data_IF_648134357277
#
_entry.id   IF_648134357277
#
_cell.length_a   1.000
_cell.length_b   1.000
_cell.length_c   1.000
_cell.angle_alpha   90.00
_cell.angle_beta   90.00
_cell.angle_gamma   90.00
#
_symmetry.space_group_name_H-M   'P 1'
#
loop_
_entity.id
_entity.type
_entity.pdbx_description
1 polymer ?
#
# COMPACT_ATOMS: atom_id res chain seq x y z
N UNK A 1 1.22 8.29 -59.91
CA UNK A 1 1.44 7.76 -61.39
C UNK A 1 0.17 6.36 -60.85
N UNK A 2 -0.70 6.36 -61.62
CA UNK A 2 -1.67 5.42 -61.72
C UNK A 2 -1.58 4.42 -61.99
N UNK A 3 -2.24 3.03 -61.78
CA UNK A 3 -2.01 1.39 -62.52
C UNK A 3 -0.92 1.04 -61.68
N UNK A 4 -1.22 -0.72 -61.66
CA UNK A 4 -2.10 -1.56 -61.74
C UNK A 4 -2.38 -2.44 -60.72
N UNK A 5 -3.79 -3.06 -61.13
CA UNK A 5 -4.24 -3.73 -60.46
C UNK A 5 -4.24 -5.26 -61.24
N UNK A 6 -3.05 -6.10 -60.55
CA UNK A 6 -3.13 -7.22 -61.08
C UNK A 6 -3.77 -8.34 -60.21
N UNK A 7 -4.87 -8.99 -60.61
CA UNK A 7 -5.81 -10.46 -60.04
C UNK A 7 -4.71 -11.22 -60.58
N UNK A 8 -4.11 -11.97 -59.87
CA UNK A 8 -3.58 -13.49 -60.11
C UNK A 8 -3.69 -13.93 -58.55
N UNK A 9 -4.23 -14.94 -58.13
CA UNK A 9 -4.50 -16.00 -57.17
C UNK A 9 -2.98 -16.64 -57.14
N UNK A 10 -2.42 -16.30 -56.37
CA UNK A 10 -1.18 -17.41 -55.77
C UNK A 10 -1.72 -17.41 -54.07
N UNK A 11 -1.65 -18.46 -53.60
CA UNK A 11 -2.48 -18.65 -52.15
C UNK A 11 -1.02 -17.99 -51.03
N UNK A 12 -1.11 -16.90 -50.61
CA UNK A 12 -0.54 -16.12 -49.64
C UNK A 12 -1.72 -16.54 -48.33
N UNK A 13 -1.38 -17.34 -48.09
CA UNK A 13 -2.70 -17.81 -46.44
C UNK A 13 -1.93 -16.90 -45.82
N UNK A 14 -3.19 -16.23 -45.64
CA UNK A 14 -3.61 -14.72 -44.38
C UNK A 14 -3.58 -15.72 -43.51
N UNK A 15 -2.66 -16.26 -42.30
CA UNK A 15 -3.22 -16.12 -41.02
C UNK A 15 -4.27 -15.27 -40.71
N UNK A 16 -5.36 -16.31 -40.71
CA UNK A 16 -6.81 -15.55 -40.09
C UNK A 16 -6.38 -15.23 -39.22
N UNK A 17 -6.59 -13.92 -38.59
CA UNK A 17 -6.77 -13.20 -37.01
C UNK A 17 -7.19 -14.21 -36.20
N UNK A 18 -6.78 -14.21 -35.14
CA UNK A 18 -7.71 -14.87 -34.41
C UNK A 18 -9.20 -14.45 -34.15
N UNK A 19 -10.26 -15.22 -33.88
CA UNK A 19 -11.89 -14.67 -34.24
C UNK A 19 -11.71 -13.78 -32.76
N UNK A 20 -12.57 -12.96 -32.47
CA UNK A 20 -12.90 -12.20 -31.35
C UNK A 20 -13.67 -13.12 -30.65
N UNK A 21 -13.83 -14.50 -30.81
CA UNK A 21 -14.76 -15.65 -30.10
C UNK A 21 -13.33 -16.48 -29.33
N UNK A 22 -12.42 -16.00 -30.14
CA UNK A 22 -10.74 -16.85 -28.99
C UNK A 22 -10.86 -16.03 -27.40
N UNK A 23 -10.97 -14.67 -27.94
CA UNK A 23 -10.40 -13.80 -26.32
C UNK A 23 -11.23 -13.82 -25.59
N UNK A 24 -12.88 -14.32 -25.78
CA UNK A 24 -14.16 -14.48 -24.85
C UNK A 24 -13.88 -16.10 -24.10
N UNK A 25 -13.02 -16.65 -24.24
CA UNK A 25 -12.32 -18.36 -23.88
C UNK A 25 -10.80 -17.85 -22.99
N UNK A 26 -10.12 -16.68 -23.82
CA UNK A 26 -8.99 -16.44 -22.33
C UNK A 26 -8.39 -16.07 -21.14
N UNK A 27 -8.32 -16.50 -20.59
CA UNK A 27 -8.07 -15.48 -18.76
C UNK A 27 -7.05 -14.26 -19.40
N UNK A 28 -7.01 -13.53 -18.88
CA UNK A 28 -6.51 -12.34 -18.41
C UNK A 28 -4.69 -12.43 -19.54
N UNK A 29 -4.42 -13.42 -18.76
CA UNK A 29 -2.58 -13.61 -18.89
C UNK A 29 -2.33 -14.28 -20.10
N UNK A 30 -3.56 -15.28 -20.78
CA UNK A 30 -3.41 -15.93 -21.70
C UNK A 30 -3.78 -14.39 -23.21
N UNK A 31 -5.03 -13.88 -22.80
CA UNK A 31 -4.93 -12.93 -23.71
C UNK A 31 -3.67 -12.09 -24.24
N UNK A 32 -3.17 -11.59 -22.70
CA UNK A 32 -2.53 -11.00 -23.23
C UNK A 32 -0.94 -11.29 -24.01
N UNK A 33 -0.41 -12.59 -23.27
CA UNK A 33 0.42 -13.63 -24.34
C UNK A 33 0.13 -13.63 -25.53
N UNK A 34 -1.29 -13.74 -25.91
CA UNK A 34 -1.79 -13.63 -27.23
C UNK A 34 -1.42 -12.44 -27.91
N UNK A 35 -1.91 -11.10 -27.49
CA UNK A 35 -1.89 -10.48 -28.13
C UNK A 35 -0.74 -10.00 -28.08
N UNK A 36 0.61 -10.38 -27.29
CA UNK A 36 1.89 -9.92 -27.69
C UNK A 36 2.85 -11.00 -28.70
N UNK A 37 2.06 -12.00 -29.09
CA UNK A 37 2.74 -13.07 -30.09
C UNK A 37 3.31 -12.37 -30.94
N UNK A 38 2.36 -11.23 -31.73
CA UNK A 38 2.60 -10.57 -33.09
C UNK A 38 2.46 -9.13 -32.86
N UNK A 39 3.05 -8.32 -33.44
CA UNK A 39 2.74 -6.65 -33.95
C UNK A 39 1.27 -6.60 -34.05
N UNK A 40 0.69 -7.44 -35.19
CA UNK A 40 -0.52 -7.31 -35.80
C UNK A 40 -1.70 -7.27 -34.39
N UNK A 41 -1.78 -8.45 -33.83
CA UNK A 41 -2.63 -8.43 -32.49
C UNK A 41 -2.65 -7.68 -31.66
N UNK A 42 -1.42 -7.34 -31.41
CA UNK A 42 -0.91 -6.26 -30.23
C UNK A 42 -1.53 -4.95 -30.99
N UNK A 43 -1.87 -4.77 -32.08
CA UNK A 43 -2.38 -3.12 -32.42
C UNK A 43 -3.67 -3.86 -33.30
N UNK A 44 -4.76 -4.84 -32.84
CA UNK A 44 -6.01 -5.02 -33.18
C UNK A 44 -6.73 -4.65 -32.33
N UNK A 45 -7.29 -3.81 -32.88
CA UNK A 45 -8.30 -2.50 -31.65
C UNK A 45 -9.62 -3.64 -31.43
N UNK A 46 -9.48 -4.40 -32.35
CA UNK A 46 -10.92 -4.97 -32.26
C UNK A 46 -10.95 -6.09 -30.83
N UNK A 47 -9.78 -6.78 -31.19
CA UNK A 47 -9.29 -7.94 -30.09
C UNK A 47 -8.70 -7.51 -28.62
N UNK A 48 -7.91 -6.50 -28.90
CA UNK A 48 -7.37 -6.10 -28.02
C UNK A 48 -8.29 -5.00 -26.86
N UNK A 49 -9.63 -4.48 -27.51
CA UNK A 49 -10.75 -4.11 -27.01
C UNK A 49 -11.35 -4.94 -26.12
N UNK A 50 -11.75 -6.48 -27.33
CA UNK A 50 -12.70 -7.45 -26.41
C UNK A 50 -12.07 -8.02 -24.97
N UNK A 51 -10.70 -8.14 -25.08
CA UNK A 51 -9.96 -8.33 -23.86
C UNK A 51 -9.99 -7.25 -22.61
N UNK A 52 -10.01 -6.15 -22.64
CA UNK A 52 -10.30 -5.06 -21.95
C UNK A 52 -11.44 -5.07 -21.60
N UNK A 53 -12.45 -5.71 -22.73
CA UNK A 53 -14.31 -5.58 -22.01
C UNK A 53 -14.50 -6.60 -21.33
N UNK A 54 -13.79 -7.74 -21.66
CA UNK A 54 -14.02 -8.78 -21.17
C UNK A 54 -13.31 -9.14 -19.51
N UNK A 55 -12.23 -8.15 -19.38
CA UNK A 55 -11.56 -8.39 -17.79
C UNK A 55 -12.62 -7.70 -16.41
N UNK A 56 -13.07 -8.76 -15.83
CA UNK A 56 -13.97 -8.23 -14.86
C UNK A 56 -13.53 -7.01 -13.91
N UNK A 57 -12.37 -7.09 -14.19
CA UNK A 57 -11.64 -5.49 -13.43
C UNK A 57 -11.92 -4.32 -13.88
N UNK A 58 -11.73 -4.35 -15.15
CA UNK A 58 -12.47 -3.20 -16.22
C UNK A 58 -13.50 -2.54 -16.27
N UNK A 59 -14.60 -3.42 -16.08
CA UNK A 59 -16.19 -3.37 -15.92
C UNK A 59 -16.61 -2.21 -14.81
N UNK A 60 -16.05 -1.72 -13.99
CA UNK A 60 -16.27 -0.87 -12.97
C UNK A 60 -15.51 0.46 -13.91
N UNK A 61 -14.48 0.35 -14.28
CA UNK A 61 -13.51 1.93 -14.85
C UNK A 61 -14.65 2.99 -15.55
N UNK A 62 -14.05 4.62 -14.71
CA UNK A 62 -15.28 5.28 -14.80
C UNK A 62 -16.80 5.33 -14.19
N UNK A 63 -17.14 3.80 -13.72
CA UNK A 63 -18.45 3.48 -13.07
C UNK A 63 -18.48 4.85 -11.59
N UNK A 64 -17.00 5.50 -11.75
CA UNK A 64 -17.10 6.62 -10.36
C UNK A 64 -18.26 5.59 -9.08
N UNK A 65 -17.58 4.78 -8.59
CA UNK A 65 -18.02 3.68 -7.84
C UNK A 65 -16.75 3.08 -6.96
N UNK A 66 -16.73 2.32 -5.72
CA UNK A 66 -16.06 1.79 -4.76
C UNK A 66 -14.68 0.87 -5.87
N UNK A 67 -15.26 -0.17 -6.42
CA UNK A 67 -14.60 -0.95 -7.55
C UNK A 67 -14.20 -0.13 -8.37
N UNK A 68 -14.00 1.02 -9.01
CA UNK A 68 -13.50 1.92 -9.85
C UNK A 68 -12.20 2.07 -9.52
N UNK A 69 -11.02 1.99 -10.53
CA UNK A 69 -10.05 1.84 -10.42
C UNK A 69 -9.24 3.08 -11.02
N UNK A 70 -9.84 3.99 -11.40
CA UNK A 70 -9.44 4.69 -12.67
C UNK A 70 -9.91 6.35 -12.17
N UNK A 71 -9.69 6.31 -10.65
CA UNK A 71 -9.84 7.94 -9.95
C UNK A 71 -9.58 7.49 -8.44
N UNK A 72 -8.75 8.88 -8.37
CA UNK A 72 -7.61 8.89 -7.00
C UNK A 72 -8.42 9.39 -6.01
N UNK A 73 -9.69 10.04 -6.13
CA UNK A 73 -10.24 10.20 -4.90
C UNK A 73 -10.98 9.24 -4.21
N UNK A 74 -10.89 8.72 -2.56
CA UNK A 74 -11.71 7.44 -2.17
C UNK A 74 -13.08 8.19 -1.79
N UNK A 75 -14.10 6.30 -1.91
CA UNK A 75 -15.15 6.69 -2.74
C UNK A 75 -16.01 7.37 -1.02
N UNK A 76 -15.87 7.21 0.01
CA UNK A 76 -16.33 7.88 1.07
C UNK A 76 -16.28 9.29 1.63
N UNK A 77 -14.93 10.42 0.75
CA UNK A 77 -15.15 11.89 0.59
C UNK A 77 -15.45 12.17 -0.29
N UNK A 78 -16.00 11.40 -1.43
CA UNK A 78 -16.77 12.22 -2.52
C UNK A 78 -18.43 12.44 -1.96
N UNK A 79 -18.84 11.39 -1.10
CA UNK A 79 -19.92 12.00 -0.06
C UNK A 79 -19.80 12.93 0.32
N UNK A 80 -19.17 13.72 1.38
CA UNK A 80 -18.98 14.79 1.86
C UNK A 80 -19.03 15.98 1.07
N UNK A 81 -18.21 15.98 -0.10
CA UNK A 81 -18.27 17.23 -1.19
C UNK A 81 -19.33 18.12 -1.71
N UNK A 82 -20.63 17.23 -1.68
CA UNK A 82 -21.69 17.50 -2.25
C UNK A 82 -23.05 18.11 -1.12
N UNK A 83 -22.98 18.04 0.18
CA UNK A 83 -23.36 18.68 1.30
C UNK A 83 -23.58 20.11 1.46
N UNK A 84 -22.04 20.63 1.47
CA UNK A 84 -21.65 21.88 1.14
C UNK A 84 -22.80 22.78 0.26
N UNK A 85 -23.72 22.38 0.17
CA UNK A 85 -24.48 23.83 -1.03
C UNK A 85 -25.58 24.01 0.34
N UNK A 86 -25.10 25.30 0.73
CA UNK A 86 -26.14 26.17 1.73
C UNK A 86 -27.76 26.19 1.36
N UNK A 87 -28.46 25.40 2.74
CA UNK A 87 -29.58 25.82 2.42
C UNK A 87 -30.13 26.89 1.40
N UNK A 88 -31.32 26.32 0.62
CA UNK A 88 -32.22 27.18 0.43
C UNK A 88 -33.19 25.81 -0.04
N UNK A 89 -34.83 25.80 1.00
CA UNK A 89 -35.29 24.91 1.28
C UNK A 89 -36.30 25.22 -0.14
N UNK A 90 -36.11 23.53 -0.26
CA UNK A 90 -36.90 23.09 -1.10
C UNK A 90 -37.01 20.97 -0.85
N UNK A 91 -38.30 20.57 -0.64
CA UNK A 91 -38.43 19.07 0.07
C UNK A 91 -38.98 18.15 -1.34
N UNK A 92 -37.43 18.09 -2.02
CA UNK A 92 -37.73 17.03 -3.03
C UNK A 92 -36.63 16.68 -3.43
N UNK A 93 -35.14 16.26 -1.90
CA UNK A 93 -34.08 16.04 -2.38
C UNK A 93 -34.49 14.26 -2.66
N UNK A 94 -34.61 13.84 -3.64
CA UNK A 94 -34.77 12.46 -3.70
C UNK A 94 -33.62 11.29 -3.15
N UNK A 95 -33.72 10.13 -3.11
CA UNK A 95 -32.49 9.67 -2.18
C UNK A 95 -31.47 10.07 -3.07
N UNK A 96 -30.26 10.50 -1.85
CA UNK A 96 -29.03 11.29 -2.74
C UNK A 96 -28.15 10.32 -3.70
N UNK A 97 -27.81 10.40 -4.66
CA UNK A 97 -27.34 9.50 -5.74
C UNK A 97 -25.25 9.56 -4.78
N UNK A 98 -25.56 8.71 -3.53
CA UNK A 98 -24.59 8.35 -2.81
C UNK A 98 -23.94 7.48 -3.81
N UNK A 99 -23.15 6.95 -4.61
CA UNK A 99 -21.84 6.16 -4.96
C UNK A 99 -22.67 4.58 -5.11
N UNK A 100 -23.76 4.79 -5.02
CA UNK A 100 -24.24 3.10 -5.39
C UNK A 100 -23.57 2.54 -5.85
N UNK A 101 -23.56 1.20 -5.81
CA UNK A 101 -22.77 0.27 -6.47
C UNK A 101 -23.17 -0.02 -7.77
N UNK A 102 -22.33 0.41 -9.16
CA UNK A 102 -22.92 0.59 -10.05
C UNK A 102 -23.38 -0.70 -10.76
N UNK A 103 -23.73 -1.86 -9.74
CA UNK A 103 -24.67 -2.70 -10.20
C UNK A 103 -26.12 -2.32 -9.49
N UNK A 104 -26.38 -1.55 -8.52
CA UNK A 104 -27.37 -1.34 -7.93
C UNK A 104 -28.24 -0.22 -8.85
N UNK A 105 -27.11 0.41 -9.55
CA UNK A 105 -27.12 1.80 -10.61
C UNK A 105 -28.13 1.18 -11.74
N UNK A 106 -27.63 -0.14 -12.37
CA UNK A 106 -27.83 -0.46 -13.32
C UNK A 106 -28.90 -0.67 -12.87
N UNK A 107 -29.69 -1.53 -11.84
CA UNK A 107 -30.68 -2.30 -11.14
C UNK A 107 -32.17 -1.39 -11.20
N UNK A 108 -31.82 0.23 -11.22
CA UNK A 108 -32.14 1.28 -10.72
C UNK A 108 -32.32 2.02 -12.37
N UNK A 109 -32.11 1.30 -13.49
CA UNK A 109 -32.46 1.77 -14.84
C UNK A 109 -31.56 3.14 -14.88
N UNK A 110 -30.63 3.77 -14.16
CA UNK A 110 -29.57 5.00 -14.54
C UNK A 110 -28.60 4.42 -15.49
N UNK A 111 -28.49 5.89 -16.52
CA UNK A 111 -27.67 5.26 -17.28
C UNK A 111 -26.10 5.28 -16.82
N UNK A 112 -25.29 4.26 -17.29
CA UNK A 112 -24.19 4.01 -16.95
C UNK A 112 -23.25 4.60 -18.16
N UNK A 113 -21.96 5.32 -17.78
CA UNK A 113 -21.26 5.94 -19.06
C UNK A 113 -20.58 4.27 -19.54
N UNK A 114 -21.13 3.91 -20.35
CA UNK A 114 -20.57 2.20 -20.66
C UNK A 114 -18.95 2.39 -21.07
N UNK A 115 -18.14 1.39 -20.08
CA UNK A 115 -16.32 1.23 -19.97
C UNK A 115 -16.32 0.84 -21.40
N UNK A 116 -17.04 0.45 -22.76
CA UNK A 116 -16.84 0.10 -24.24
C UNK A 116 -16.51 1.60 -24.90
N UNK A 117 -16.95 2.44 -24.35
CA UNK A 117 -16.81 3.89 -25.39
C UNK A 117 -15.58 4.50 -24.93
N UNK A 118 -15.52 4.67 -23.46
CA UNK A 118 -13.70 4.78 -22.80
C UNK A 118 -12.79 4.28 -23.49
N UNK A 119 -13.24 2.67 -23.46
CA UNK A 119 -11.89 2.08 -24.33
C UNK A 119 -11.70 2.09 -25.23
N UNK A 120 -12.84 2.51 -26.33
CA UNK A 120 -12.39 3.53 -27.47
C UNK A 120 -11.92 5.19 -27.26
N UNK A 121 -11.64 5.60 -26.59
CA UNK A 121 -11.30 6.52 -26.71
C UNK A 121 -10.02 6.39 -25.82
N UNK A 122 -9.55 5.14 -25.47
CA UNK A 122 -7.97 4.98 -25.17
C UNK A 122 -7.32 4.86 -26.42
N UNK A 123 -6.12 5.42 -26.60
CA UNK A 123 -5.30 5.16 -27.69
C UNK A 123 -5.35 3.62 -28.00
N UNK A 124 -5.61 3.14 -29.25
CA UNK A 124 -5.13 1.75 -29.56
C UNK A 124 -3.96 0.92 -28.81
N UNK A 125 -2.42 2.02 -28.91
CA UNK A 125 -1.21 1.56 -28.88
C UNK A 125 -0.99 1.16 -26.77
N UNK A 126 -2.23 1.66 -26.49
CA UNK A 126 -2.02 1.73 -24.77
C UNK A 126 -3.11 0.34 -24.58
N UNK A 127 -3.78 0.07 -24.92
CA UNK A 127 -4.61 -1.34 -24.64
C UNK A 127 -3.87 -2.52 -23.80
N UNK A 128 -2.80 -3.00 -25.22
CA UNK A 128 -2.41 -3.83 -24.37
C UNK A 128 -1.45 -3.63 -23.21
N UNK A 129 -0.93 -2.85 -23.21
CA UNK A 129 -0.25 -2.02 -22.00
C UNK A 129 -1.40 -2.15 -20.51
N UNK A 130 -2.41 -1.34 -20.50
CA UNK A 130 -3.11 -1.66 -19.70
C UNK A 130 -3.85 -2.89 -19.37
N UNK A 131 -3.84 -3.93 -20.22
CA UNK A 131 -4.22 -5.50 -19.59
C UNK A 131 -3.19 -5.70 -18.97
N UNK A 132 -1.90 -5.46 -19.16
CA UNK A 132 -0.89 -5.98 -18.68
C UNK A 132 -0.57 -4.85 -17.33
N UNK A 133 -0.63 -3.87 -17.28
CA UNK A 133 -1.04 -2.90 -15.67
C UNK A 133 -2.17 -4.01 -14.68
N UNK A 134 -3.43 -4.10 -15.73
CA UNK A 134 -4.37 -4.88 -14.49
C UNK A 134 -4.11 -6.12 -14.11
N UNK A 135 -3.40 -6.95 -15.33
CA UNK A 135 -2.68 -8.21 -14.75
C UNK A 135 -2.08 -8.09 -12.97
N UNK A 136 -0.55 -7.19 -13.55
CA UNK A 136 0.17 -6.75 -12.51
C UNK A 136 -0.57 -6.25 -11.07
N UNK A 137 -1.47 -5.50 -10.86
CA UNK A 137 -2.39 -4.84 -10.28
C UNK A 137 -2.61 -6.47 -9.24
N UNK A 138 -3.63 -7.42 -9.85
CA UNK A 138 -4.41 -7.69 -9.44
C UNK A 138 -3.36 -9.34 -9.15
N UNK A 139 -1.90 -9.80 -9.86
CA UNK A 139 -1.43 -10.99 -9.58
C UNK A 139 -0.08 -10.57 -8.65
N UNK A 140 -0.03 -9.29 -8.24
CA UNK A 140 1.06 -9.01 -7.61
C UNK A 140 0.85 -7.94 -6.07
N UNK A 141 -0.61 -6.85 -6.72
CA UNK A 141 -0.32 -5.92 -5.08
C UNK A 141 -1.56 -6.19 -5.12
N UNK A 142 -2.60 -6.56 -5.33
CA UNK A 142 -3.99 -6.96 -4.41
C UNK A 142 -3.62 -7.97 -3.89
N UNK A 143 -3.30 -8.41 -3.64
CA UNK A 143 -3.05 -10.16 -2.84
C UNK A 143 -2.09 -9.63 -1.67
N UNK A 144 -1.49 -8.91 -1.86
CA UNK A 144 -0.56 -8.29 -0.59
C UNK A 144 -1.33 -7.26 0.08
N UNK A 145 -2.30 -6.64 -0.38
CA UNK A 145 -2.89 -5.14 0.13
C UNK A 145 -4.30 -5.47 1.17
N UNK A 146 -5.00 -6.31 0.39
CA UNK A 146 -6.40 -7.22 1.04
C UNK A 146 -5.73 -8.02 2.17
N UNK A 147 -5.39 -7.56 3.47
CA UNK A 147 -4.67 -8.55 4.39
C UNK A 147 -6.08 -8.23 5.62
N UNK A 148 -6.86 -8.85 5.78
CA UNK A 148 -7.66 -8.96 7.30
C UNK A 148 -6.31 -9.75 8.54
N UNK A 149 -6.48 -8.24 8.97
CA UNK A 149 -6.12 -8.38 10.61
C UNK A 149 -6.79 -8.24 11.08
N UNK A 150 -7.02 -8.99 11.72
CA UNK A 150 -8.23 -9.23 13.19
C UNK A 150 -7.53 -8.25 14.78
N UNK A 151 -6.42 -8.25 14.46
CA UNK A 151 -5.81 -7.24 15.74
C UNK A 151 -5.24 -5.91 15.40
N UNK A 152 -4.62 -5.52 14.04
CA UNK A 152 -3.87 -4.62 13.53
C UNK A 152 -4.66 -3.42 14.27
N UNK A 153 -3.63 -2.53 15.23
CA UNK A 153 -3.89 -1.20 15.81
C UNK A 153 -4.54 -0.54 14.44
N UNK A 154 -3.85 -0.47 13.25
CA UNK A 154 -4.25 0.34 12.22
C UNK A 154 -5.15 -0.84 11.12
N UNK A 155 -6.34 0.10 10.85
CA UNK A 155 -6.67 -0.85 9.56
C UNK A 155 -6.96 0.34 8.32
N UNK A 156 -6.11 -0.67 7.70
CA UNK A 156 -5.88 -0.04 6.11
C UNK A 156 -6.56 -0.32 5.21
N UNK A 157 -7.34 0.71 4.32
CA UNK A 157 -8.06 -0.16 3.23
C UNK A 157 -7.05 0.49 1.90
N UNK A 158 -6.90 -0.31 1.40
CA UNK A 158 -6.56 -0.69 -0.12
C UNK A 158 -7.18 -0.58 -1.46
N UNK A 159 -6.64 0.11 -2.28
CA UNK A 159 -7.73 0.67 -3.43
C UNK A 159 -7.07 0.41 -4.62
N UNK A 160 -6.74 -0.08 -5.26
CA UNK A 160 -5.86 0.14 -6.91
C UNK A 160 -6.63 1.24 -7.43
N UNK A 161 -5.67 1.92 -8.24
CA UNK A 161 -5.24 3.24 -8.97
C UNK A 161 -5.04 2.93 -10.47
N UNK A 162 -5.33 3.51 -11.29
CA UNK A 162 -4.93 3.59 -12.76
C UNK A 162 -5.27 4.74 -13.36
N UNK A 163 -4.35 5.49 -13.87
CA UNK A 163 -4.77 6.76 -14.56
C UNK A 163 -3.88 7.34 -15.38
N UNK A 164 -4.32 7.28 -16.27
CA UNK A 164 -4.64 7.97 -17.68
C UNK A 164 -3.15 8.99 -17.60
N UNK A 165 -2.15 9.48 -17.76
CA UNK A 165 -1.61 10.47 -17.65
C UNK A 165 -0.91 11.54 -19.16
N UNK A 166 -2.18 11.34 -20.24
CA UNK A 166 -2.11 11.84 -21.64
C UNK A 166 -2.44 13.39 -22.10
N UNK A 167 -1.81 14.12 -22.22
CA UNK A 167 -2.04 15.65 -22.17
C UNK A 167 -3.06 16.15 -23.47
N UNK A 168 -3.42 17.48 -23.37
CA UNK A 168 -4.43 17.89 -24.52
C UNK A 168 -3.96 18.13 -25.52
N UNK A 169 -4.65 17.78 -27.03
CA UNK A 169 -4.87 18.66 -28.40
C UNK A 169 -6.02 18.50 -28.83
N UNK A 170 -6.37 19.12 -28.84
CA UNK A 170 -7.99 19.32 -29.85
C UNK A 170 -7.97 20.96 -29.51
N UNK A 171 -8.36 21.69 -30.22
CA UNK A 171 -8.71 23.10 -30.58
C UNK A 171 -10.38 23.00 -29.92
N UNK A 172 -11.08 21.64 -29.91
CA UNK A 172 -12.46 21.55 -29.67
C UNK A 172 -12.03 21.24 -28.20
N UNK A 173 -13.14 22.54 -27.45
CA UNK A 173 -14.04 22.60 -26.63
C UNK A 173 -15.06 21.95 -26.59
N UNK A 174 -14.94 20.53 -26.68
CA UNK A 174 -17.02 19.86 -26.48
C UNK A 174 -16.62 19.04 -25.21
N UNK A 175 -17.51 19.65 -24.33
CA UNK A 175 -18.20 18.83 -23.09
C UNK A 175 -16.94 17.42 -22.43
N UNK A 176 -15.36 18.18 -22.36
CA UNK A 176 -15.04 17.03 -20.92
C UNK A 176 -16.04 17.30 -19.44
N UNK A 177 -16.17 16.65 -19.04
CA UNK A 177 -16.63 16.08 -17.73
C UNK A 177 -15.84 17.13 -16.74
N UNK A 178 -15.94 18.32 -16.34
CA UNK A 178 -14.66 19.00 -15.48
C UNK A 178 -13.86 18.45 -14.06
N UNK A 179 -14.75 17.54 -13.87
CA UNK A 179 -13.90 16.86 -12.89
C UNK A 179 -12.82 15.77 -13.02
N UNK A 180 -13.28 15.14 -14.28
CA UNK A 180 -11.78 13.86 -15.05
C UNK A 180 -10.79 14.94 -15.32
N UNK A 181 -10.85 16.32 -15.85
CA UNK A 181 -9.48 17.19 -16.43
C UNK A 181 -9.15 17.37 -15.26
N UNK A 182 -9.93 17.63 -13.98
CA UNK A 182 -9.01 17.91 -12.60
C UNK A 182 -8.60 16.85 -11.71
N UNK A 183 -8.58 15.81 -11.93
CA UNK A 183 -8.40 14.65 -11.87
C UNK A 183 -7.07 14.41 -12.51
N UNK A 184 -6.94 14.55 -14.06
CA UNK A 184 -5.92 14.26 -14.98
C UNK A 184 -4.85 15.14 -14.53
N UNK A 185 -5.20 16.20 -14.08
CA UNK A 185 -3.92 17.27 -13.23
C UNK A 185 -3.68 17.33 -12.51
N UNK A 186 -4.13 16.46 -11.40
CA UNK A 186 -3.50 16.25 -10.22
C UNK A 186 -2.94 14.94 -10.55
N UNK A 187 -3.43 13.73 -11.13
CA UNK A 187 -2.29 12.67 -11.78
C UNK A 187 -0.97 13.49 -12.32
N UNK A 188 -1.16 14.15 -13.28
CA UNK A 188 0.29 15.27 -13.87
C UNK A 188 1.02 15.63 -12.42
N UNK A 189 0.55 16.47 -11.62
CA UNK A 189 1.31 16.76 -10.89
C UNK A 189 1.96 15.30 -9.87
N UNK A 190 1.14 14.81 -9.66
CA UNK A 190 1.68 13.46 -8.50
C UNK A 190 3.06 12.97 -9.80
N UNK A 191 2.76 12.59 -11.06
CA UNK A 191 3.70 12.23 -11.64
C UNK A 191 5.00 13.14 -11.93
N UNK A 192 4.89 14.30 -12.03
CA UNK A 192 5.91 15.69 -12.00
C UNK A 192 6.27 15.38 -10.57
N UNK A 193 5.65 15.40 -9.01
CA UNK A 193 5.74 14.73 -7.91
C UNK A 193 6.72 13.55 -7.73
N UNK A 194 6.83 12.49 -8.44
CA UNK A 194 7.34 11.54 -8.16
C UNK A 194 8.97 11.19 -8.46
N UNK A 195 9.34 12.24 -8.69
CA UNK A 195 10.89 13.13 -8.52
C UNK A 195 11.47 13.29 -7.17
N UNK A 196 11.10 14.28 -6.73
CA UNK A 196 10.58 14.36 -5.53
C UNK A 196 10.17 13.73 -4.34
N UNK A 197 11.03 13.12 -3.07
CA UNK A 197 10.55 12.91 -1.78
C UNK A 197 9.86 13.66 -0.63
N UNK A 198 8.59 14.02 -1.51
CA UNK A 198 7.96 15.44 -0.85
C UNK A 198 6.81 14.52 0.29
N UNK A 199 6.84 14.88 1.38
CA UNK A 199 6.21 14.16 2.65
C UNK A 199 6.71 14.08 3.99
N UNK A 200 7.09 14.90 4.66
CA UNK A 200 7.04 14.33 6.75
C UNK A 200 5.72 13.67 6.79
N UNK A 201 5.88 12.63 6.94
CA UNK A 201 4.67 12.12 6.99
C UNK A 201 4.64 10.67 8.02
N UNK A 202 4.12 11.25 9.20
CA UNK A 202 4.11 9.96 10.06
C UNK A 202 2.59 8.85 10.24
N UNK A 203 3.31 8.12 9.13
CA UNK A 203 2.23 7.04 9.16
C UNK A 203 3.29 5.66 9.70
N UNK A 204 2.64 4.87 10.02
CA UNK A 204 2.95 3.27 10.56
C UNK A 204 3.23 2.90 8.76
N UNK A 205 2.65 2.71 8.07
CA UNK A 205 3.10 2.17 6.92
C UNK A 205 4.51 2.85 5.89
N UNK A 206 4.05 4.47 5.96
CA UNK A 206 4.89 5.02 5.71
C UNK A 206 6.65 4.95 6.27
N UNK A 207 6.86 4.79 7.49
CA UNK A 207 7.81 4.59 8.41
C UNK A 207 8.54 3.19 7.77
N UNK A 208 7.47 2.34 7.50
CA UNK A 208 8.16 1.41 7.15
C UNK A 208 8.57 1.60 5.53
N UNK A 209 7.91 1.79 4.57
CA UNK A 209 7.67 1.92 3.10
C UNK A 209 9.46 2.86 2.95
N UNK A 210 9.67 4.43 3.51
CA UNK A 210 10.60 4.59 3.64
C UNK A 210 12.06 4.53 4.52
N UNK A 211 11.88 3.47 5.26
CA UNK A 211 13.25 2.67 5.49
C UNK A 211 13.25 1.49 5.31
N UNK A 212 12.28 0.93 4.04
CA UNK A 212 12.97 -0.33 2.67
C UNK A 212 13.75 -0.42 2.24
N UNK A 213 14.60 -0.88 1.93
CA UNK A 213 16.20 -1.38 0.95
C UNK A 213 15.69 -2.55 0.20
N UNK A 214 15.77 -2.32 -1.41
CA UNK A 214 15.80 -3.10 -2.33
C UNK A 214 16.99 -3.30 -2.92
N UNK A 215 17.78 -4.92 -2.38
CA UNK A 215 18.85 -5.24 -2.79
C UNK A 215 18.85 -5.40 -4.33
N UNK A 216 19.59 -5.06 -5.17
CA UNK A 216 19.71 -4.32 -6.77
C UNK A 216 19.90 -5.64 -7.10
N UNK A 217 20.74 -6.75 -6.81
CA UNK A 217 21.03 -7.62 -7.41
C UNK A 217 20.19 -9.12 -6.97
N UNK A 218 20.06 -9.04 -6.10
CA UNK A 218 18.52 -10.24 -5.34
C UNK A 218 17.06 -9.88 -5.75
N UNK A 219 16.83 -8.56 -5.46
CA UNK A 219 15.74 -7.49 -5.42
C UNK A 219 15.01 -7.86 -3.96
N UNK A 220 15.48 -8.81 -3.37
CA UNK A 220 15.53 -8.86 -1.57
C UNK A 220 15.15 -7.51 -1.32
N UNK A 221 13.99 -7.66 -0.44
CA UNK A 221 13.80 -6.18 0.63
C UNK A 221 13.55 -6.44 1.81
N UNK A 222 14.73 -5.69 2.47
CA UNK A 222 14.81 -5.76 3.98
C UNK A 222 14.49 -4.23 4.61
N UNK A 223 13.70 -4.19 5.90
CA UNK A 223 13.45 -3.05 6.24
C UNK A 223 14.06 -2.18 7.80
N UNK A 224 15.14 -1.28 7.48
CA UNK A 224 15.63 -1.22 8.73
C UNK A 224 15.16 -0.87 10.00
N UNK A 225 13.88 -0.36 9.90
CA UNK A 225 12.82 -0.37 11.41
C UNK A 225 12.18 -1.76 12.34
N UNK A 226 12.18 -2.83 10.87
CA UNK A 226 12.18 -4.14 11.52
C UNK A 226 13.57 -4.78 11.93
N UNK A 227 14.36 -4.52 11.31
CA UNK A 227 16.08 -4.90 12.08
C UNK A 227 16.69 -3.76 13.28
N UNK A 228 15.92 -3.29 13.16
CA UNK A 228 16.21 -2.10 14.48
C UNK A 228 15.89 -2.62 15.90
N UNK A 229 14.31 -3.29 15.27
CA UNK A 229 13.59 -4.39 16.32
C UNK A 229 14.34 -5.31 16.70
N UNK A 230 14.89 -5.94 15.64
CA UNK A 230 15.37 -7.62 15.92
C UNK A 230 16.75 -7.28 16.76
N UNK A 231 17.33 -6.61 16.53
CA UNK A 231 18.60 -5.67 16.88
C UNK A 231 18.65 -5.50 18.73
N UNK A 232 17.56 -4.78 19.09
CA UNK A 232 17.11 -4.09 20.43
C UNK A 232 16.95 -5.11 21.21
N UNK A 233 16.22 -6.04 20.48
CA UNK A 233 15.41 -7.50 21.12
C UNK A 233 16.84 -8.07 21.70
N UNK A 234 17.39 -8.70 20.18
CA UNK A 234 18.67 -9.23 20.91
C UNK A 234 19.58 -9.03 21.42
N UNK A 235 20.00 -7.53 21.68
CA UNK A 235 20.86 -6.90 22.42
C UNK A 235 20.29 -7.16 24.19
N UNK A 236 19.23 -6.83 24.37
CA UNK A 236 18.29 -7.03 25.59
C UNK A 236 18.36 -8.27 25.80
N UNK A 237 18.30 -9.59 25.49
CA UNK A 237 17.85 -10.71 26.03
C UNK A 237 19.49 -11.04 26.01
N UNK A 238 20.44 -10.85 25.27
CA UNK A 238 21.79 -11.43 25.28
C UNK A 238 22.53 -11.07 26.36
N UNK A 239 21.88 -9.22 26.83
CA UNK A 239 22.30 -8.77 28.20
C UNK A 239 22.34 -9.11 29.52
N UNK A 240 20.45 -9.61 29.42
CA UNK A 240 19.98 -10.66 30.54
C UNK A 240 20.52 -11.81 30.82
N UNK A 241 20.88 -12.46 29.69
CA UNK A 241 21.56 -14.08 29.65
C UNK A 241 22.95 -13.90 30.25
N UNK A 242 23.27 -12.93 30.15
CA UNK A 242 25.39 -12.37 30.30
C UNK A 242 24.57 -12.40 31.93
N UNK A 243 24.15 -11.71 32.50
CA UNK A 243 23.99 -11.24 33.88
C UNK A 243 23.13 -12.38 34.95
N UNK A 244 22.48 -13.26 34.43
CA UNK A 244 22.06 -14.03 34.60
C UNK A 244 23.07 -15.59 34.55
N UNK A 245 23.76 -15.59 33.64
CA UNK A 245 24.99 -16.09 33.68
C UNK A 245 26.30 -16.04 34.97
N UNK A 246 26.29 -14.67 35.13
CA UNK A 246 27.14 -14.35 36.26
C UNK A 246 26.76 -14.58 37.13
N UNK A 247 25.24 -14.82 37.63
CA UNK A 247 24.64 -14.58 39.18
C UNK A 247 24.98 -15.94 38.92
N UNK A 248 24.64 -17.23 38.19
CA UNK A 248 24.60 -18.49 38.47
C UNK A 248 26.57 -18.95 39.16
N UNK A 249 27.40 -18.34 37.86
CA UNK A 249 28.69 -18.30 38.34
C UNK A 249 28.76 -18.28 40.07
N UNK A 250 28.35 -16.82 40.52
CA UNK A 250 28.48 -16.25 41.78
C UNK A 250 27.70 -17.12 42.82
N UNK A 251 26.59 -17.74 42.75
CA UNK A 251 26.05 -18.40 43.61
C UNK A 251 26.69 -19.98 43.31
N UNK A 252 26.92 -20.48 42.44
CA UNK A 252 27.95 -21.54 42.43
C UNK A 252 29.65 -21.71 43.24
N UNK A 253 30.07 -20.55 43.38
CA UNK A 253 31.10 -19.95 44.02
C UNK A 253 30.57 -20.46 45.40
N UNK A 254 29.32 -19.85 46.22
CA UNK A 254 29.37 -19.51 47.29
C UNK A 254 28.76 -20.51 47.58
N UNK A 255 27.74 -21.48 46.96
CA UNK A 255 27.28 -22.77 47.07
C UNK A 255 28.15 -23.48 48.36
N UNK A 256 29.26 -24.12 47.96
CA UNK A 256 30.44 -25.08 48.82
C UNK A 256 30.48 -24.52 50.62
N UNK A 257 30.91 -23.29 50.58
CA UNK A 257 31.13 -22.30 52.04
C UNK A 257 29.38 -22.27 52.42
N UNK A 258 28.66 -22.48 51.95
CA UNK A 258 27.10 -22.48 52.46
C UNK A 258 26.84 -23.79 52.97
N UNK A 259 27.21 -24.80 51.94
CA UNK A 259 27.06 -26.13 52.46
C UNK A 259 28.08 -26.86 53.83
N UNK A 260 28.74 -26.41 54.06
CA UNK A 260 30.20 -26.30 55.18
C UNK A 260 29.56 -26.11 55.85
N UNK A 261 28.76 -24.71 56.19
CA UNK A 261 28.04 -24.23 57.03
C UNK A 261 27.17 -25.08 57.39
N UNK A 262 26.28 -26.14 56.82
CA UNK A 262 25.32 -26.76 57.24
C UNK A 262 23.99 -26.21 56.70
N UNK A 263 23.88 -24.85 56.49
CA UNK A 263 22.82 -24.32 55.92
C UNK A 263 22.24 -25.45 55.47
N UNK A 264 20.53 -24.75 56.07
CA UNK A 264 18.98 -25.63 55.28
C UNK A 264 18.93 -25.14 53.95
N UNK A 265 18.47 -25.97 52.96
CA UNK A 265 18.34 -25.49 52.08
C UNK A 265 17.13 -24.17 51.47
N UNK A 266 16.10 -24.27 52.00
CA UNK A 266 15.43 -22.53 52.27
C UNK A 266 16.12 -21.51 52.56
N UNK A 267 17.47 -21.43 53.29
CA UNK A 267 18.60 -20.30 53.73
C UNK A 267 19.16 -20.11 51.96
N UNK A 268 19.68 -21.10 52.05
CA UNK A 268 19.90 -21.33 50.67
C UNK A 268 19.35 -20.63 49.27
N UNK A 269 18.26 -20.94 49.30
CA UNK A 269 16.98 -20.43 48.55
C UNK A 269 16.64 -18.97 48.42
N UNK A 270 16.55 -18.19 50.20
CA UNK A 270 17.04 -17.04 49.93
C UNK A 270 17.84 -16.19 49.30
N UNK A 271 18.97 -16.65 49.81
CA UNK A 271 20.16 -15.96 49.84
C UNK A 271 20.33 -15.98 48.11
N UNK A 272 20.09 -17.20 47.41
CA UNK A 272 20.00 -17.34 45.80
C UNK A 272 19.25 -15.94 44.98
N UNK A 273 17.78 -15.67 45.95
CA UNK A 273 17.46 -14.67 45.76
C UNK A 273 17.81 -13.74 45.87
N UNK A 274 18.23 -13.12 47.12
CA UNK A 274 19.58 -12.19 47.78
C UNK A 274 19.85 -11.73 46.62
N UNK A 275 20.84 -12.33 46.53
CA UNK A 275 21.84 -12.59 45.43
C UNK A 275 21.55 -12.05 44.27
N UNK A 276 20.52 -12.72 43.12
CA UNK A 276 19.85 -12.46 41.93
C UNK A 276 19.75 -10.80 42.21
N UNK A 277 18.60 -10.55 43.31
CA UNK A 277 18.17 -9.03 42.94
C UNK A 277 19.24 -7.61 42.95
N UNK A 278 20.71 -8.13 44.38
CA UNK A 278 21.45 -7.05 43.96
C UNK A 278 21.97 -7.26 42.85
N UNK A 279 22.40 -8.54 42.00
CA UNK A 279 23.29 -8.31 40.29
C UNK A 279 22.77 -8.28 39.77
N UNK A 280 20.95 -8.17 39.43
CA UNK A 280 20.09 -8.18 38.52
C UNK A 280 18.89 -7.09 38.91
N UNK A 281 18.95 -5.71 39.10
CA UNK A 281 18.42 -4.74 39.57
C UNK A 281 17.03 -4.91 38.77
N UNK A 282 16.18 -4.99 39.07
CA UNK A 282 14.52 -4.96 38.25
C UNK A 282 14.11 -3.27 38.14
N UNK A 283 14.88 -2.33 38.77
CA UNK A 283 14.69 -0.99 38.32
C UNK A 283 15.63 -0.55 37.35
N UNK A 284 15.70 -0.81 36.32
CA UNK A 284 16.57 -0.71 35.27
C UNK A 284 16.02 -1.01 33.45
N UNK A 285 17.31 -0.95 32.67
CA UNK A 285 17.10 -0.71 31.38
C UNK A 285 16.62 -2.31 30.97
N UNK A 286 17.62 -3.10 31.43
CA UNK A 286 17.55 -4.12 31.40
C UNK A 286 16.60 -5.07 32.66
N UNK A 287 15.62 -6.08 32.61
CA UNK A 287 15.26 -7.25 33.51
C UNK A 287 15.02 -8.42 32.78
N UNK A 288 15.42 -9.37 33.88
CA UNK A 288 15.07 -10.68 33.80
C UNK A 288 13.77 -10.84 33.53
N UNK A 289 12.94 -10.37 34.41
CA UNK A 289 11.48 -11.11 34.01
C UNK A 289 11.29 -10.51 32.28
N UNK A 290 11.10 -9.43 31.92
CA UNK A 290 10.91 -8.90 30.86
C UNK A 290 11.45 -9.71 29.35
N UNK A 291 13.26 -9.87 29.72
CA UNK A 291 13.54 -10.56 28.50
C UNK A 291 13.15 -11.98 28.27
N UNK A 292 12.05 -12.99 28.96
CA UNK A 292 11.66 -13.96 29.03
C UNK A 292 10.28 -13.71 28.26
N UNK A 293 9.90 -12.30 28.12
CA UNK A 293 7.97 -12.17 26.96
C UNK A 293 8.38 -12.12 25.81
N UNK A 294 7.58 -11.60 24.93
CA UNK A 294 7.14 -11.29 23.42
C UNK A 294 7.98 -9.81 23.59
N UNK A 295 8.99 -9.75 22.42
CA UNK A 295 9.94 -8.66 22.05
C UNK A 295 8.97 -7.78 21.97
N UNK A 296 7.44 -7.46 21.88
CA UNK A 296 6.96 -6.30 21.65
C UNK A 296 6.78 -4.94 22.94
N UNK A 297 6.65 -6.66 24.23
CA UNK A 297 7.02 -6.55 25.71
C UNK A 297 7.96 -5.82 25.94
N UNK A 298 9.88 -6.37 25.40
CA UNK A 298 10.65 -5.86 25.57
C UNK A 298 11.21 -4.02 24.67
N UNK A 299 10.67 -4.03 23.64
CA UNK A 299 10.76 -2.71 23.01
C UNK A 299 9.88 -2.04 23.81
N UNK A 300 8.46 -2.32 23.91
CA UNK A 300 7.64 -0.92 25.21
C UNK A 300 8.69 -0.44 26.23
N UNK A 301 9.40 -1.92 27.09
CA UNK A 301 10.22 -1.95 28.37
C UNK A 301 11.50 -0.89 27.84
N UNK A 302 12.55 -1.10 26.61
CA UNK A 302 12.71 -0.51 26.10
C UNK A 302 12.85 1.42 25.78
N UNK A 303 12.24 1.31 24.85
CA UNK A 303 11.47 2.48 24.97
C UNK A 303 10.93 3.72 26.02
N UNK A 304 10.36 2.31 27.19
CA UNK A 304 10.42 3.59 28.30
C UNK A 304 11.48 4.29 28.88
N UNK A 305 12.67 3.63 28.27
CA UNK A 305 13.35 4.73 29.13
C UNK A 305 14.20 5.25 27.62
N UNK A 306 13.86 5.42 26.82
CA UNK A 306 14.41 6.37 25.37
C UNK A 306 13.62 7.63 25.69
N UNK A 307 14.71 8.22 26.16
CA UNK A 307 14.64 10.00 26.08
C UNK A 307 14.56 10.69 24.70
N UNK A 308 15.23 10.11 23.96
CA UNK A 308 15.33 10.87 22.67
C UNK A 308 15.65 9.60 21.80
N UNK A 309 15.48 10.10 20.48
CA UNK A 309 15.32 9.30 18.89
C UNK A 309 16.38 9.30 18.18
N UNK A 310 17.30 10.06 18.91
CA UNK A 310 18.74 10.80 17.67
C UNK A 310 19.56 9.16 17.39
N UNK A 311 20.01 8.32 18.34
CA UNK A 311 20.17 7.45 18.43
C UNK A 311 19.88 6.04 17.49
N UNK A 312 18.73 6.42 17.32
CA UNK A 312 18.05 5.62 16.33
C UNK A 312 18.07 5.92 14.64
N UNK A 313 19.09 4.88 13.70
CA UNK A 313 19.88 4.81 12.16
C UNK A 313 18.77 4.58 11.47
N UNK A 314 17.51 5.35 11.59
CA UNK A 314 16.58 5.42 10.65
C UNK A 314 15.94 6.06 10.45
N UNK A 315 15.33 6.64 9.34
CA UNK A 315 14.25 8.05 9.00
C UNK A 315 13.05 7.77 10.05
N UNK A 316 13.17 8.66 10.91
CA UNK A 316 11.67 8.59 11.66
C UNK A 316 10.61 9.71 11.24
N UNK A 317 10.77 10.05 10.07
CA UNK A 317 9.43 10.64 9.23
C UNK A 317 9.02 11.57 10.46
N UNK A 318 9.62 12.38 11.09
CA UNK A 318 8.81 13.39 12.10
C UNK A 318 8.63 12.66 13.85
N UNK A 319 8.65 11.41 13.54
CA UNK A 319 8.35 11.18 15.41
C UNK A 319 9.07 11.37 15.92
N UNK A 320 8.55 12.36 17.79
CA UNK A 320 9.61 12.89 18.06
C UNK A 320 9.71 12.29 19.20
N UNK A 321 8.88 11.25 19.36
CA UNK A 321 8.38 10.82 20.93
C UNK A 321 8.61 8.99 20.62
N UNK A 322 9.31 8.22 21.26
CA UNK A 322 9.62 7.01 21.29
C UNK A 322 8.20 5.94 21.07
N UNK A 323 7.38 6.76 22.39
CA UNK A 323 5.99 5.81 22.45
C UNK A 323 5.60 6.36 21.36
N UNK A 324 5.50 7.29 20.34
CA UNK A 324 4.77 6.59 19.21
C UNK A 324 5.49 5.76 17.68
N UNK A 325 6.98 5.87 18.13
CA UNK A 325 7.75 4.77 17.52
C UNK A 325 7.43 3.13 17.97
N UNK A 326 6.82 2.90 19.11
CA UNK A 326 7.28 1.69 19.68
C UNK A 326 5.96 0.95 18.92
N UNK A 327 4.79 1.65 18.23
CA UNK A 327 3.33 1.19 17.77
C UNK A 327 3.65 0.60 16.05
N UNK A 328 5.11 1.62 15.41
CA UNK A 328 5.47 0.88 14.36
C UNK A 328 6.47 -0.24 14.45
N UNK A 329 6.61 -0.77 15.57
CA UNK A 329 7.77 -1.63 16.05
C UNK A 329 6.66 -2.96 16.56
N UNK A 330 6.04 -3.00 16.50
CA UNK A 330 4.72 -3.54 17.24
C UNK A 330 4.79 -5.21 15.95
N UNK A 331 4.31 -6.62 16.85
CA UNK A 331 4.38 -7.50 16.11
C UNK A 331 3.44 -7.61 14.82
N UNK A 332 2.61 -6.89 14.73
CA UNK A 332 1.42 -6.61 13.96
C UNK A 332 1.30 -5.91 12.65
N UNK A 333 2.73 -4.92 13.10
CA UNK A 333 2.89 -3.72 12.06
C UNK A 333 3.83 -4.77 11.51
N UNK A 334 4.78 -5.27 11.93
CA UNK A 334 5.78 -5.86 11.39
C UNK A 334 5.40 -7.35 10.31
N UNK A 335 4.13 -8.31 10.64
CA UNK A 335 3.86 -8.59 9.64
C UNK A 335 3.27 -8.25 8.10
N UNK A 336 2.52 -7.07 9.01
CA UNK A 336 2.28 -6.11 7.32
C UNK A 336 3.17 -5.94 7.03
N UNK A 337 4.47 -5.11 7.28
CA UNK A 337 5.63 -4.66 6.51
C UNK A 337 6.55 -6.04 5.75
N UNK A 338 6.21 -7.70 5.64
CA UNK A 338 6.38 -8.72 4.94
C UNK A 338 5.79 -8.15 3.51
N UNK A 339 4.33 -8.11 3.78
CA UNK A 339 3.74 -7.64 2.39
C UNK A 339 4.30 -6.20 2.02
N UNK A 340 4.14 -5.26 2.74
CA UNK A 340 4.73 -4.41 2.21
C UNK A 340 5.70 -4.74 1.37
N UNK A 341 6.69 -4.96 1.79
CA UNK A 341 8.20 -5.60 1.25
C UNK A 341 7.88 -6.17 -0.54
N UNK A 342 7.02 -6.93 -0.42
CA UNK A 342 6.32 -7.83 -1.26
C UNK A 342 6.00 -6.49 -2.36
N UNK A 343 5.41 -5.46 -2.25
CA UNK A 343 4.79 -4.27 -2.82
C UNK A 343 5.60 -3.74 -3.28
N UNK A 344 6.76 -3.45 -2.45
CA UNK A 344 8.13 -2.65 -2.49
C UNK A 344 8.76 -3.41 -4.20
N UNK A 345 8.84 -4.50 -4.02
CA UNK A 345 9.62 -5.32 -4.76
C UNK A 345 9.21 -5.40 -5.93
N UNK A 346 7.44 -5.40 -5.85
CA UNK A 346 7.03 -5.71 -7.53
C UNK A 346 6.96 -4.29 -7.96
N UNK A 347 6.74 -3.30 -7.26
CA UNK A 347 6.40 -1.90 -8.20
C UNK A 347 7.96 -1.71 -8.30
N UNK A 348 8.91 -1.66 -7.56
CA UNK A 348 10.44 -1.17 -7.98
C UNK A 348 10.30 -2.06 -9.19
N UNK A 349 10.40 -2.95 -9.15
CA UNK A 349 10.71 -4.02 -10.19
C UNK A 349 9.46 -3.69 -12.00
N UNK A 350 8.81 -3.31 -11.62
CA UNK A 350 7.56 -2.89 -12.53
C UNK A 350 7.75 -1.39 -12.87
N UNK A 351 8.06 -0.39 -11.94
CA UNK A 351 8.22 0.75 -12.56
C UNK A 351 9.79 1.47 -12.33
N UNK A 352 10.07 2.35 -13.63
CA UNK A 352 11.84 2.90 -13.17
C UNK A 352 12.24 3.57 -12.06
N UNK A 353 10.79 4.51 -11.37
CA UNK A 353 10.15 5.07 -10.13
C UNK A 353 8.92 5.04 -10.00
N UNK A 354 9.66 4.59 -8.04
CA UNK A 354 8.17 4.50 -7.57
C UNK A 354 8.13 5.66 -6.46
N UNK A 355 7.30 6.59 -5.99
CA UNK A 355 6.90 7.36 -4.82
C UNK A 355 6.24 6.87 -4.27
N UNK A 356 5.93 7.27 -2.81
CA UNK A 356 4.90 7.51 -2.01
C UNK A 356 4.84 8.72 -1.67
N UNK A 357 3.45 9.28 -2.06
CA UNK A 357 3.16 10.37 -2.16
C UNK A 357 1.50 10.80 -0.60
N UNK A 358 1.63 12.01 -0.13
CA UNK A 358 -0.11 11.92 0.83
C UNK A 358 -0.78 12.37 -0.32
N UNK A 359 -1.39 11.91 -0.36
CA UNK A 359 -2.96 12.99 -1.18
C UNK A 359 -3.58 13.34 -0.24
N UNK A 360 -3.85 14.68 -0.27
CA UNK A 360 -4.96 15.35 0.70
C UNK A 360 -5.70 15.83 -0.76
N UNK A 361 -6.94 15.38 -0.32
CA UNK A 361 -7.78 15.81 -1.42
C UNK A 361 -8.00 17.07 -1.60
N UNK A 362 -7.82 18.31 -1.72
CA UNK A 362 -7.78 19.69 -1.45
C UNK A 362 -9.24 19.61 -0.93
N UNK A 363 -8.89 19.85 0.70
CA UNK A 363 -10.21 20.27 1.38
C UNK A 363 -10.53 21.73 1.20
N UNK A 364 -11.03 22.33 0.28
CA UNK A 364 -11.47 24.05 0.94
C UNK A 364 -10.94 24.34 2.37
N UNK A 365 -10.30 25.56 2.24
CA UNK A 365 -9.84 25.53 3.59
C UNK A 365 -10.44 25.45 4.56
N UNK A 366 -10.70 25.34 5.76
CA UNK A 366 -10.96 24.85 6.74
C UNK A 366 -11.55 25.45 7.57
N UNK A 367 -13.43 25.44 7.21
CA UNK A 367 -14.01 26.42 8.30
C UNK A 367 -14.04 26.22 9.70
N UNK A 368 -13.86 27.28 10.58
CA UNK A 368 -13.29 26.85 11.66
C UNK A 368 -14.14 26.18 12.44
N UNK A 369 -13.64 25.16 12.70
CA UNK A 369 -13.75 24.54 14.60
C UNK A 369 -15.00 24.50 14.75
N UNK A 370 -16.18 23.81 14.24
CA UNK A 370 -17.50 23.18 14.72
C UNK A 370 -16.74 21.61 15.32
N UNK A 371 -16.53 21.74 16.85
CA UNK A 371 -16.29 20.67 17.74
C UNK A 371 -16.75 19.10 17.26
N UNK A 372 -16.09 18.16 16.83
CA UNK A 372 -15.77 16.79 16.85
C UNK A 372 -15.12 16.16 16.35
N UNK A 373 -14.47 15.15 17.04
CA UNK A 373 -13.44 14.40 17.18
C UNK A 373 -13.06 13.64 15.77
N UNK A 374 -13.57 14.62 14.59
CA UNK A 374 -13.22 14.33 13.06
C UNK A 374 -11.54 13.54 13.13
N UNK A 375 -10.95 12.29 13.08
CA UNK A 375 -9.93 11.75 13.20
C UNK A 375 -9.50 11.68 11.88
N UNK A 376 -9.12 12.81 11.06
CA UNK A 376 -8.44 12.82 9.70
C UNK A 376 -7.97 11.68 8.99
N UNK A 377 -8.50 10.23 8.12
CA UNK A 377 -7.97 9.22 7.50
C UNK A 377 -6.68 9.65 6.86
N UNK A 378 -5.30 9.35 7.14
CA UNK A 378 -4.55 9.18 6.24
C UNK A 378 -4.54 9.10 4.85
N UNK A 379 -4.66 9.35 3.65
CA UNK A 379 -4.79 8.68 2.80
C UNK A 379 -2.86 9.03 1.65
N UNK A 380 -2.63 7.77 1.39
CA UNK A 380 -0.90 7.63 1.48
C UNK A 380 -1.52 6.71 0.13
N UNK A 381 -0.73 7.55 -1.45
CA UNK A 381 -0.91 6.78 -2.72
C UNK A 381 0.82 6.30 -3.20
N UNK A 382 0.85 5.02 -2.92
CA UNK A 382 2.29 4.13 -3.44
C UNK A 382 1.81 3.86 -5.17
N UNK A 383 2.69 4.77 -5.86
CA UNK A 383 2.53 4.71 -6.91
C UNK A 383 4.01 4.58 -8.04
N UNK A 384 3.67 4.39 -9.31
CA UNK A 384 4.85 4.41 -10.53
C UNK A 384 4.33 4.89 -11.64
N UNK A 385 5.16 5.27 -12.66
CA UNK A 385 4.50 5.51 -13.86
C UNK A 385 5.10 4.74 -14.76
N UNK A 386 3.78 4.20 -15.68
CA UNK A 386 4.24 3.58 -16.53
C UNK A 386 4.96 3.84 -17.96
N UNK A 387 5.93 2.80 -18.90
CA UNK A 387 6.25 3.61 -19.74
C UNK A 387 5.18 4.00 -20.82
N UNK A 388 4.09 3.38 -20.48
CA UNK A 388 2.56 3.66 -21.58
C UNK A 388 1.77 4.80 -21.09
N UNK A 389 2.36 5.77 -19.95
CA UNK A 389 1.97 7.35 -19.65
C UNK A 389 0.46 7.20 -18.86
N UNK A 390 0.78 5.47 -17.83
CA UNK A 390 0.27 5.28 -16.74
C UNK A 390 0.51 5.56 -15.48
N UNK A 391 -0.10 6.62 -14.90
CA UNK A 391 -0.03 5.84 -12.93
C UNK A 391 -0.63 5.38 -12.70
N UNK A 392 0.15 4.10 -11.81
CA UNK A 392 -1.06 2.57 -11.59
C UNK A 392 -0.08 2.28 -9.99
N UNK A 393 -0.53 1.91 -8.85
CA UNK A 393 -0.27 1.84 -7.55
C UNK A 393 -1.84 1.68 -6.56
N UNK A 394 -1.25 1.61 -5.58
CA UNK A 394 -2.61 1.30 -4.20
C UNK A 394 -2.51 2.80 -3.83
N UNK A 395 -3.77 3.03 -3.57
CA UNK A 395 -4.05 4.10 -2.28
C UNK A 395 -3.60 3.05 -0.92
N UNK A 396 -3.22 3.29 -0.14
CA UNK A 396 -3.68 3.01 1.35
C UNK A 396 -4.45 4.50 2.37
N UNK A 397 -5.17 3.68 2.75
CA UNK A 397 -6.05 4.91 3.73
C UNK A 397 -5.81 4.40 4.72
N UNK A 398 -5.22 4.74 5.81
CA UNK A 398 -5.28 4.33 7.40
C UNK A 398 -6.27 5.34 7.98
N UNK A 399 -7.13 4.20 8.64
CA UNK A 399 -8.21 4.55 9.70
C UNK A 399 -7.51 4.99 10.75
N UNK A 400 -7.94 5.70 11.44
CA UNK A 400 -7.29 6.16 12.87
C UNK A 400 -8.78 5.55 13.85
N UNK A 401 -8.14 4.67 15.17
CA UNK A 401 -9.30 3.83 15.81
C UNK A 401 -9.47 4.76 17.12
#
# INVERSE_FOLDING_TARGET
>A
MRRGRSDSGDECEFFRLPCMLLVEFLDLREAINLLNTSRWLKYDRVLTATALEKTRYAQHFHQKCAADWWHLTPAWQAGERLLESDWDEEEDAGPTDVWEDCHVRTAAGKELTYWKDTVRDTPQWQHVPLLSIIDFMVTKLLPQSYISFKYAATVYTARPVIVRLHPPESKDKEKKDGQDAAEQDVARRISGALGTQNGKLTSLFGLHWENMHVDVDTGKVTCAVCQLYAEEVEKYQTKVAKMISEWREAVKAKLPDWKEKGMHQMEIDRRTYEMREDMIPYSGYFTSNVARRHGDIIIRHICSYWTTLDHLQINTLGYRDASRLVAALTSDIRKQCQHFSKIKQAMTKAFPRVARIRYEVDEPEPSPATNSWQDTAVTELVAGVSPSGFLCGMLFIEKSV
#
